data_IF_746989104300
#
_entry.id   IF_746989104300
#
_cell.length_a   1.000
_cell.length_b   1.000
_cell.length_c   1.000
_cell.angle_alpha   90.00
_cell.angle_beta   90.00
_cell.angle_gamma   90.00
#
_symmetry.space_group_name_H-M   'P 1'
#
loop_
_entity.id
_entity.type
_entity.pdbx_description
1 polymer ?
#
# COMPACT_ATOMS: atom_id res chain seq x y z
N UNK A 1 27.76 18.66 -3.96
CA UNK A 1 27.23 19.36 -5.88
C UNK A 1 28.52 18.70 -6.53
N UNK A 2 27.97 18.14 -7.60
CA UNK A 2 29.00 17.73 -8.87
C UNK A 2 29.72 18.92 -8.93
N UNK A 3 30.99 19.67 -8.90
CA UNK A 3 31.73 20.24 -9.47
C UNK A 3 31.64 20.64 -10.53
N UNK A 4 30.34 21.68 -10.91
CA UNK A 4 30.30 22.21 -12.49
C UNK A 4 31.28 23.60 -12.16
N UNK A 5 32.50 23.54 -12.25
CA UNK A 5 33.58 24.77 -12.00
C UNK A 5 33.96 24.82 -14.02
N UNK A 6 33.14 25.50 -14.43
CA UNK A 6 33.64 25.75 -15.94
C UNK A 6 34.23 27.50 -16.22
N UNK A 7 35.22 27.31 -17.11
CA UNK A 7 36.11 28.96 -17.58
C UNK A 7 35.56 29.24 -18.82
N UNK A 8 35.26 30.66 -18.51
CA UNK A 8 34.56 31.46 -19.86
C UNK A 8 35.19 31.03 -21.06
N UNK A 9 35.23 31.49 -22.14
CA UNK A 9 35.45 30.90 -23.22
C UNK A 9 35.64 32.70 -23.95
N UNK A 10 34.65 33.21 -24.05
CA UNK A 10 34.91 34.31 -25.14
C UNK A 10 33.09 35.70 -24.28
N UNK A 11 33.47 36.51 -24.53
CA UNK A 11 32.51 37.84 -24.56
C UNK A 11 31.29 37.64 -25.09
N UNK A 12 30.19 37.36 -24.44
CA UNK A 12 28.98 36.89 -24.02
C UNK A 12 27.97 37.32 -25.04
N UNK A 13 27.14 36.64 -25.83
CA UNK A 13 26.27 37.49 -27.11
C UNK A 13 25.43 37.56 -25.50
N UNK A 14 24.35 38.52 -25.80
CA UNK A 14 23.39 39.06 -24.64
C UNK A 14 23.02 37.79 -23.96
N UNK A 15 22.94 36.42 -24.40
CA UNK A 15 21.73 35.28 -24.08
C UNK A 15 22.65 34.38 -24.29
N UNK A 16 24.02 34.32 -24.13
CA UNK A 16 24.83 32.83 -24.14
C UNK A 16 26.15 32.84 -23.08
N UNK A 17 26.37 32.06 -22.53
CA UNK A 17 28.12 31.41 -21.92
C UNK A 17 28.50 30.48 -22.67
N UNK A 18 29.65 30.65 -23.63
CA UNK A 18 30.25 29.38 -23.68
C UNK A 18 31.68 29.49 -22.73
N UNK A 19 31.31 27.85 -22.60
CA UNK A 19 32.77 27.12 -21.69
C UNK A 19 33.58 26.09 -22.84
N UNK A 20 34.82 25.72 -21.81
CA UNK A 20 35.69 25.36 -22.46
C UNK A 20 35.41 24.33 -23.15
N UNK A 21 34.73 23.17 -22.78
CA UNK A 21 34.34 22.57 -23.56
C UNK A 21 32.81 21.73 -23.36
N UNK A 22 32.74 20.35 -24.56
CA UNK A 22 30.97 20.13 -24.03
C UNK A 22 31.07 19.36 -22.83
N UNK A 23 32.22 18.83 -22.08
CA UNK A 23 31.93 18.02 -20.85
C UNK A 23 31.59 19.03 -19.71
N UNK A 24 32.26 20.30 -19.71
CA UNK A 24 31.76 21.10 -18.43
C UNK A 24 30.52 21.42 -18.71
N UNK A 25 30.01 21.97 -20.10
CA UNK A 25 28.75 22.51 -20.37
C UNK A 25 27.41 21.29 -20.07
N UNK A 26 28.09 19.89 -20.26
CA UNK A 26 27.16 18.53 -19.67
C UNK A 26 26.81 18.74 -18.45
N UNK A 27 27.74 19.29 -17.32
CA UNK A 27 27.47 19.46 -15.69
C UNK A 27 26.29 20.36 -15.87
N UNK A 28 25.61 21.06 -16.56
CA UNK A 28 24.51 22.19 -16.32
C UNK A 28 23.34 21.03 -16.60
N UNK A 29 22.25 21.78 -16.38
CA UNK A 29 21.06 21.28 -16.69
C UNK A 29 19.45 22.68 -17.26
N UNK A 30 18.82 22.72 -17.97
CA UNK A 30 17.87 23.44 -18.06
C UNK A 30 16.90 23.66 -16.90
N UNK A 31 16.73 24.87 -16.08
CA UNK A 31 16.67 24.86 -15.10
C UNK A 31 17.27 25.56 -13.82
N UNK A 32 18.53 25.33 -14.22
CA UNK A 32 19.41 25.11 -13.51
C UNK A 32 20.08 26.88 -12.87
N UNK A 33 20.56 27.22 -11.64
CA UNK A 33 20.63 28.39 -11.60
C UNK A 33 22.17 28.56 -11.43
N UNK A 34 22.56 29.52 -12.44
CA UNK A 34 24.52 29.72 -11.95
C UNK A 34 24.61 31.28 -12.16
N UNK A 35 25.90 31.06 -11.24
CA UNK A 35 26.92 32.44 -10.77
C UNK A 35 27.88 32.73 -11.93
N UNK A 36 27.98 33.57 -12.30
CA UNK A 36 29.51 33.81 -12.80
C UNK A 36 30.38 34.70 -12.04
N UNK A 37 32.20 34.13 -12.10
CA UNK A 37 32.51 35.02 -11.48
C UNK A 37 32.50 35.52 -9.75
N UNK A 38 33.08 36.27 -9.33
CA UNK A 38 32.90 37.05 -7.73
C UNK A 38 31.67 37.21 -7.74
N UNK A 39 31.39 38.34 -8.34
CA UNK A 39 30.30 39.45 -8.73
C UNK A 39 28.45 39.15 -8.42
N UNK A 40 28.75 37.55 -8.57
CA UNK A 40 27.01 37.23 -7.81
C UNK A 40 26.32 37.42 -8.70
N UNK A 41 26.35 37.87 -10.29
CA UNK A 41 25.15 38.11 -11.12
C UNK A 41 24.50 36.48 -11.12
N UNK A 42 23.08 36.25 -11.16
CA UNK A 42 22.43 34.82 -11.10
C UNK A 42 21.61 34.85 -12.45
N UNK A 43 22.26 33.62 -12.85
CA UNK A 43 21.18 33.66 -14.26
C UNK A 43 20.68 32.14 -13.92
N UNK A 44 19.88 31.92 -15.03
CA UNK A 44 18.88 30.60 -15.17
C UNK A 44 19.62 29.93 -16.53
N UNK A 45 19.63 28.55 -16.68
CA UNK A 45 20.14 28.19 -17.87
C UNK A 45 18.72 27.67 -18.58
N UNK A 46 18.44 27.74 -19.53
CA UNK A 46 17.75 27.63 -20.43
C UNK A 46 17.49 26.42 -21.56
N UNK A 47 18.68 26.77 -21.97
CA UNK A 47 18.68 25.23 -22.55
C UNK A 47 20.68 24.96 -22.82
N UNK A 48 21.21 23.91 -22.82
CA UNK A 48 22.29 23.58 -23.15
C UNK A 48 22.92 23.01 -24.14
N UNK A 49 23.69 23.36 -25.20
CA UNK A 49 24.09 22.85 -26.50
C UNK A 49 25.78 23.01 -26.69
N UNK A 50 26.04 21.77 -26.73
CA UNK A 50 27.52 21.34 -26.96
C UNK A 50 28.01 22.11 -26.19
N UNK A 51 29.46 22.88 -26.17
CA UNK A 51 29.96 23.86 -24.85
C UNK A 51 29.14 25.16 -24.82
N UNK A 52 27.69 25.59 -25.05
CA UNK A 52 27.20 26.59 -24.48
C UNK A 52 25.93 26.51 -23.68
N UNK A 53 26.06 26.71 -23.14
CA UNK A 53 24.63 27.15 -22.12
C UNK A 53 23.69 28.59 -22.49
N UNK A 54 23.21 28.25 -22.48
CA UNK A 54 21.77 29.42 -23.32
C UNK A 54 20.93 30.13 -21.82
N UNK A 55 21.11 31.56 -21.22
CA UNK A 55 20.56 31.62 -20.21
C UNK A 55 18.73 32.44 -20.72
N UNK A 56 18.61 32.41 -19.70
CA UNK A 56 17.04 33.48 -19.52
C UNK A 56 17.01 34.79 -19.57
N UNK A 57 18.35 35.63 -18.67
CA UNK A 57 18.06 36.99 -19.14
C UNK A 57 19.69 37.26 -20.02
N UNK A 58 19.60 38.64 -20.22
CA UNK A 58 21.02 39.21 -20.64
C UNK A 58 21.88 38.75 -19.38
N UNK A 59 23.47 38.83 -19.88
CA UNK A 59 24.17 38.81 -18.73
C UNK A 59 24.54 40.45 -18.73
N UNK A 60 24.78 41.04 -17.69
CA UNK A 60 25.04 42.27 -17.70
C UNK A 60 26.56 42.44 -16.84
N UNK A 61 27.01 41.92 -16.36
CA UNK A 61 28.18 41.50 -15.79
C UNK A 61 29.14 41.75 -16.94
N UNK A 62 29.96 42.66 -16.95
CA UNK A 62 32.08 42.33 -17.53
C UNK A 62 32.61 40.95 -16.71
N UNK A 63 32.99 39.84 -17.67
CA UNK A 63 33.69 38.93 -17.13
C UNK A 63 35.13 38.28 -17.42
N UNK A 64 35.70 38.26 -16.92
CA UNK A 64 37.28 37.43 -17.45
C UNK A 64 37.69 36.09 -17.88
N UNK A 65 37.14 35.84 -19.00
CA UNK A 65 37.82 34.34 -19.48
C UNK A 65 38.66 33.18 -18.84
N UNK A 66 39.82 34.12 -18.31
CA UNK A 66 41.04 33.61 -17.33
C UNK A 66 40.57 32.95 -16.36
N UNK A 67 40.09 33.92 -15.57
CA UNK A 67 39.64 33.67 -14.18
C UNK A 67 38.68 33.53 -13.42
N UNK A 68 37.54 34.38 -14.22
CA UNK A 68 36.19 33.85 -13.74
C UNK A 68 36.01 32.55 -14.15
N UNK A 69 34.63 31.68 -13.60
CA UNK A 69 34.26 30.96 -13.73
C UNK A 69 32.52 30.88 -13.22
N UNK A 70 32.17 30.10 -14.51
CA UNK A 70 30.14 29.95 -14.22
C UNK A 70 30.21 28.48 -13.31
N UNK A 71 29.53 28.48 -12.11
CA UNK A 71 29.37 27.92 -11.11
C UNK A 71 27.47 27.57 -11.00
N UNK A 72 27.15 26.40 -10.11
CA UNK A 72 25.65 26.46 -9.79
C UNK A 72 25.67 27.58 -8.63
N UNK A 73 24.58 28.57 -8.77
CA UNK A 73 23.84 29.36 -7.80
C UNK A 73 23.50 28.57 -6.13
N UNK A 74 23.97 29.08 -5.16
CA UNK A 74 23.92 29.08 -4.16
C UNK A 74 22.25 28.87 -3.74
N UNK A 75 21.52 28.35 -3.34
CA UNK A 75 20.07 28.17 -3.11
C UNK A 75 19.61 29.03 -1.68
N UNK A 76 19.43 29.93 -2.28
CA UNK A 76 18.66 30.90 -0.56
C UNK A 76 17.46 30.14 -0.03
N UNK A 77 17.02 30.23 1.47
CA UNK A 77 16.33 29.91 2.15
C UNK A 77 14.91 30.32 1.19
N UNK A 78 13.59 28.91 1.12
CA UNK A 78 12.40 29.03 0.36
C UNK A 78 12.73 28.74 -0.98
N UNK A 79 13.93 28.34 -1.38
CA UNK A 79 14.06 27.20 -2.27
C UNK A 79 13.05 25.83 -2.63
N UNK A 80 12.62 25.76 -3.56
CA UNK A 80 11.38 24.48 -3.50
C UNK A 80 12.51 23.69 -4.23
N UNK A 81 13.08 24.09 -5.61
CA UNK A 81 13.49 23.12 -6.26
C UNK A 81 14.88 23.06 -6.21
N UNK A 82 15.88 21.94 -5.85
CA UNK A 82 17.09 21.54 -6.16
C UNK A 82 17.20 20.19 -6.84
N UNK A 83 18.86 20.00 -6.92
CA UNK A 83 18.88 18.97 -7.62
C UNK A 83 20.18 18.22 -7.20
N UNK A 84 20.14 17.02 -6.58
CA UNK A 84 20.54 16.27 -5.71
C UNK A 84 21.01 14.89 -6.86
N UNK A 85 22.66 14.99 -6.10
CA UNK A 85 23.44 13.93 -7.00
C UNK A 85 24.16 13.02 -5.41
N UNK A 86 23.16 11.56 -5.61
CA UNK A 86 23.50 10.93 -5.12
C UNK A 86 24.76 10.36 -4.84
N UNK A 87 25.20 10.22 -3.84
CA UNK A 87 26.78 9.27 -3.62
C UNK A 87 26.59 8.12 -4.35
N UNK A 88 25.51 7.12 -4.51
CA UNK A 88 25.59 5.66 -5.04
C UNK A 88 24.12 5.69 -5.83
N UNK A 89 23.79 4.78 -6.51
CA UNK A 89 22.82 4.54 -7.21
C UNK A 89 21.55 4.60 -6.41
N UNK A 90 20.79 5.52 -6.98
CA UNK A 90 19.93 5.58 -6.25
C UNK A 90 18.20 4.49 -6.45
N UNK A 91 18.12 2.91 -5.99
CA UNK A 91 16.98 2.32 -6.67
C UNK A 91 15.49 2.79 -6.63
N UNK A 92 15.06 2.35 -7.76
CA UNK A 92 14.08 2.52 -8.41
C UNK A 92 12.80 2.42 -7.22
N UNK A 93 11.89 3.61 -7.19
CA UNK A 93 11.18 3.67 -5.95
C UNK A 93 11.56 4.45 -4.51
N UNK A 94 12.71 4.42 -4.17
CA UNK A 94 13.42 4.90 -3.10
C UNK A 94 13.00 6.39 -2.94
N UNK A 95 13.28 6.97 -4.25
CA UNK A 95 12.66 8.90 -4.15
C UNK A 95 11.88 9.30 -5.10
N UNK A 96 10.30 9.33 -4.55
CA UNK A 96 9.69 9.58 -5.51
C UNK A 96 8.87 10.52 -4.74
N UNK A 97 7.27 11.02 -4.65
CA UNK A 97 6.94 11.94 -4.45
C UNK A 97 6.21 11.17 -2.93
N UNK A 98 6.17 11.78 -2.07
CA UNK A 98 6.07 11.85 -0.25
C UNK A 98 6.86 11.19 -0.09
N UNK A 99 8.05 11.13 -0.68
CA UNK A 99 9.96 11.06 0.40
C UNK A 99 10.12 11.97 1.01
N UNK A 100 9.68 11.77 2.32
CA UNK A 100 10.49 12.74 3.10
C UNK A 100 12.32 13.13 3.67
N UNK A 101 12.41 14.06 2.88
CA UNK A 101 14.48 14.07 2.70
C UNK A 101 14.45 15.10 3.89
N UNK A 102 15.41 14.90 4.64
CA UNK A 102 16.72 15.56 5.47
C UNK A 102 17.60 16.14 4.46
N UNK A 103 17.85 17.70 4.39
CA UNK A 103 18.95 18.01 4.01
C UNK A 103 19.65 18.65 5.42
N UNK A 104 20.75 18.83 5.34
CA UNK A 104 21.66 19.38 6.11
C UNK A 104 23.10 19.93 5.53
N UNK A 105 23.28 21.08 5.96
CA UNK A 105 24.70 21.44 5.65
C UNK A 105 24.85 22.99 6.55
N UNK A 106 26.54 23.05 6.85
CA UNK A 106 26.59 24.25 7.81
C UNK A 106 26.06 23.78 9.16
N UNK A 107 25.98 22.64 9.50
CA UNK A 107 25.50 22.79 10.66
C UNK A 107 24.04 22.97 11.03
N UNK A 108 23.02 23.64 9.86
CA UNK A 108 21.81 23.77 9.60
C UNK A 108 20.86 22.23 8.89
N UNK A 109 20.07 22.56 9.45
CA UNK A 109 18.97 20.80 9.12
C UNK A 109 17.43 21.59 8.27
N UNK A 110 17.29 21.01 7.50
CA UNK A 110 15.91 21.30 7.33
C UNK A 110 14.83 19.80 6.58
N UNK A 111 13.54 19.50 6.88
CA UNK A 111 12.96 18.54 6.14
C UNK A 111 11.70 19.17 5.40
N UNK A 112 11.86 18.04 4.44
CA UNK A 112 10.74 18.30 3.36
C UNK A 112 10.03 16.72 3.00
N UNK A 113 9.02 17.16 2.54
CA UNK A 113 8.12 16.10 1.77
C UNK A 113 8.19 16.39 0.18
N UNK A 114 9.28 15.51 -0.54
CA UNK A 114 9.10 15.64 -1.94
C UNK A 114 7.90 15.66 -3.01
N UNK A 115 7.73 16.36 -3.66
CA UNK A 115 6.44 16.71 -4.22
C UNK A 115 6.57 16.00 -5.69
N UNK A 116 7.51 16.69 -6.30
CA UNK A 116 7.68 16.07 -7.59
C UNK A 116 9.31 15.21 -7.96
N UNK A 117 9.77 14.24 -8.50
CA UNK A 117 11.16 14.05 -8.42
C UNK A 117 11.24 13.40 -10.01
N UNK A 118 12.65 14.42 -10.82
CA UNK A 118 12.46 14.00 -12.25
C UNK A 118 14.28 13.60 -12.42
N UNK A 119 13.91 12.80 -13.25
CA UNK A 119 15.64 11.73 -12.90
C UNK A 119 16.39 12.71 -14.21
N UNK A 120 17.47 13.06 -14.17
CA UNK A 120 18.03 13.87 -15.07
C UNK A 120 19.99 12.91 -15.37
N UNK A 121 19.77 12.19 -16.35
CA UNK A 121 21.14 12.07 -16.00
C UNK A 121 22.05 12.77 -16.99
N UNK A 122 23.40 12.57 -16.38
CA UNK A 122 24.62 13.71 -16.67
C UNK A 122 25.52 12.51 -17.58
N UNK A 123 25.62 11.58 -17.55
CA UNK A 123 26.59 10.62 -18.03
C UNK A 123 25.93 9.22 -17.92
N UNK A 124 26.51 8.13 -18.87
CA UNK A 124 26.24 6.80 -18.63
C UNK A 124 26.39 6.36 -17.09
N UNK A 125 27.17 7.25 -16.45
CA UNK A 125 27.42 6.70 -15.04
C UNK A 125 27.14 7.39 -13.48
N UNK A 126 26.35 8.61 -14.43
CA UNK A 126 25.71 9.59 -13.60
C UNK A 126 24.38 10.26 -13.72
N UNK A 127 23.68 9.59 -12.60
CA UNK A 127 22.19 10.01 -12.86
C UNK A 127 22.00 10.72 -11.74
N UNK A 128 21.39 12.31 -12.03
CA UNK A 128 21.20 13.43 -10.69
C UNK A 128 19.41 13.26 -11.10
N UNK A 129 18.93 13.81 -9.80
CA UNK A 129 17.50 13.98 -9.04
C UNK A 129 17.47 15.64 -8.92
N UNK A 130 16.27 16.12 -10.52
CA UNK A 130 15.47 17.48 -9.67
C UNK A 130 14.56 16.93 -8.94
N UNK A 131 14.55 17.83 -7.77
CA UNK A 131 13.55 17.58 -6.91
C UNK A 131 12.95 18.43 -6.49
N UNK A 132 11.86 18.73 -6.20
CA UNK A 132 10.53 19.73 -6.23
C UNK A 132 9.72 19.37 -4.37
N UNK A 133 10.08 20.00 -3.85
CA UNK A 133 9.32 20.19 -2.59
C UNK A 133 7.86 20.75 -2.61
N UNK A 134 7.25 19.99 -1.40
CA UNK A 134 5.84 20.92 -1.51
C UNK A 134 6.18 22.22 -0.14
N UNK A 135 6.72 22.44 0.02
CA UNK A 135 7.30 23.58 0.49
C UNK A 135 8.91 23.99 0.45
N UNK A 136 9.08 25.41 0.55
CA UNK A 136 10.52 25.66 0.33
C UNK A 136 11.45 25.56 1.21
N UNK A 137 12.24 25.24 1.24
CA UNK A 137 14.02 24.81 2.11
C UNK A 137 13.91 26.03 3.15
N UNK A 138 13.85 25.61 4.56
CA UNK A 138 14.09 26.07 5.49
C UNK A 138 15.27 26.98 5.37
N UNK A 139 16.14 26.52 4.94
CA UNK A 139 18.06 26.61 5.20
C UNK A 139 18.14 27.27 3.69
N UNK A 140 19.50 27.90 3.81
CA UNK A 140 19.72 28.63 2.52
C UNK A 140 21.04 26.94 2.17
N UNK A 141 21.39 26.69 1.18
CA UNK A 141 21.94 25.87 0.67
C UNK A 141 23.39 26.39 -0.24
N UNK A 142 25.03 26.36 0.51
CA UNK A 142 25.91 26.51 -0.67
C UNK A 142 26.31 25.53 -1.92
N UNK A 143 26.05 25.60 -3.12
CA UNK A 143 26.51 24.86 -3.55
C UNK A 143 28.02 24.79 -4.47
N UNK A 144 28.86 25.52 -2.94
CA UNK A 144 30.23 25.35 -3.00
C UNK A 144 30.84 23.90 -3.11
N UNK A 145 31.21 23.00 -4.19
CA UNK A 145 32.00 21.45 -3.42
C UNK A 145 32.62 21.22 -2.19
N UNK A 146 33.81 22.37 -1.81
CA UNK A 146 34.39 22.43 -0.48
C UNK A 146 32.99 22.47 0.48
N UNK A 147 31.59 22.91 0.36
CA UNK A 147 30.91 22.56 2.29
C UNK A 147 29.71 21.83 1.06
N UNK A 148 29.97 20.38 1.17
CA UNK A 148 28.72 19.69 0.83
C UNK A 148 27.72 19.64 1.16
N UNK A 149 26.63 19.40 1.10
CA UNK A 149 25.52 19.33 2.03
C UNK A 149 25.02 18.00 1.92
N UNK A 150 24.90 17.37 2.71
CA UNK A 150 23.98 16.09 3.43
C UNK A 150 22.67 15.90 2.91
N UNK A 151 22.15 14.51 2.96
CA UNK A 151 20.19 14.50 1.67
C UNK A 151 20.46 12.90 2.42
N UNK A 152 19.33 12.97 3.20
CA UNK A 152 18.98 11.44 3.96
C UNK A 152 17.74 11.07 3.72
N UNK A 153 17.03 10.22 3.52
CA UNK A 153 15.75 9.78 3.10
C UNK A 153 15.45 9.51 5.02
N UNK A 154 13.61 9.90 5.25
CA UNK A 154 13.48 9.85 6.11
C UNK A 154 12.76 8.17 6.20
N UNK A 155 12.64 7.10 5.95
CA UNK A 155 11.86 5.96 6.09
C UNK A 155 12.04 5.54 7.51
N UNK A 156 10.81 4.50 7.81
CA UNK A 156 11.08 3.91 8.59
C UNK A 156 10.17 2.79 8.46
N UNK A 157 11.49 1.49 9.75
CA UNK A 157 10.64 0.15 9.55
C UNK A 157 9.95 0.06 10.45
N UNK A 158 8.94 -0.77 10.82
CA UNK A 158 8.02 -1.59 11.06
C UNK A 158 8.03 -3.06 11.24
N UNK A 159 7.92 -3.54 12.70
CA UNK A 159 8.18 -5.06 12.93
C UNK A 159 6.79 -5.59 13.69
N UNK A 160 5.99 -6.45 13.21
CA UNK A 160 4.79 -6.76 14.10
C UNK A 160 5.14 -8.28 14.45
N UNK A 161 4.72 -8.42 15.70
CA UNK A 161 5.48 -10.19 16.22
C UNK A 161 4.14 -10.16 17.24
N UNK A 162 4.13 -11.92 17.28
CA UNK A 162 3.14 -12.29 17.90
C UNK A 162 3.50 -14.05 18.28
N UNK A 163 3.90 -14.32 19.49
CA UNK A 163 4.67 -15.60 19.63
C UNK A 163 6.16 -15.85 18.70
N UNK A 164 5.84 -16.92 17.96
CA UNK A 164 7.50 -16.80 17.07
C UNK A 164 7.29 -16.58 16.09
N UNK A 165 6.30 -16.29 15.62
CA UNK A 165 5.90 -15.17 14.16
C UNK A 165 5.97 -13.67 14.46
N UNK A 166 6.76 -13.63 13.44
CA UNK A 166 6.78 -12.04 12.93
C UNK A 166 6.78 -11.34 11.57
N UNK A 167 5.99 -10.61 11.22
CA UNK A 167 6.13 -9.82 10.07
C UNK A 167 6.96 -8.47 9.91
N UNK A 168 8.08 -7.88 9.09
CA UNK A 168 8.91 -7.30 9.34
C UNK A 168 8.40 -6.15 7.85
N UNK A 169 8.02 -5.10 7.84
CA UNK A 169 7.46 -3.83 6.93
C UNK A 169 8.82 -3.01 6.75
N UNK A 170 9.73 -3.00 5.39
CA UNK A 170 10.66 -1.93 5.86
C UNK A 170 10.42 -0.93 4.76
N UNK A 171 11.12 0.49 4.79
CA UNK A 171 10.99 1.68 4.22
C UNK A 171 9.51 2.12 3.94
N UNK A 172 8.68 2.09 5.23
CA UNK A 172 7.84 2.50 5.06
C UNK A 172 7.81 4.52 5.44
N UNK A 173 6.57 5.30 4.34
CA UNK A 173 6.55 6.14 4.50
C UNK A 173 5.44 7.17 5.39
N UNK A 174 5.76 7.80 5.77
CA UNK A 174 4.44 8.48 6.76
C UNK A 174 3.59 9.77 5.65
N UNK A 175 3.79 9.49 4.58
CA UNK A 175 3.13 10.35 3.59
C UNK A 175 2.15 9.66 2.97
N UNK A 176 1.20 9.90 2.73
CA UNK A 176 0.15 9.23 1.72
C UNK A 176 0.36 9.42 0.26
N UNK A 177 1.01 10.48 -0.11
CA UNK A 177 1.09 10.43 -1.74
C UNK A 177 2.38 9.06 -2.16
N UNK A 178 3.29 8.71 -1.17
CA UNK A 178 4.27 7.74 -1.19
C UNK A 178 3.45 6.59 -1.50
N UNK A 179 4.10 5.49 -2.31
CA UNK A 179 3.59 4.30 -2.88
C UNK A 179 4.03 3.39 -1.57
N UNK A 180 4.53 3.70 -0.49
CA UNK A 180 5.13 2.46 0.61
C UNK A 180 4.53 3.63 1.85
N UNK A 181 3.47 4.43 1.51
CA UNK A 181 2.48 4.38 3.12
C UNK A 181 2.19 3.53 3.54
N UNK A 182 2.74 4.01 5.74
CA UNK A 182 2.59 2.94 6.07
C UNK A 182 1.09 2.34 6.70
N UNK A 183 -0.05 2.88 6.54
CA UNK A 183 -1.30 2.60 6.88
C UNK A 183 -1.61 1.75 5.27
N UNK A 184 -1.03 2.36 4.31
CA UNK A 184 -1.54 1.38 3.06
C UNK A 184 -0.80 0.48 3.26
N UNK A 185 0.52 0.19 3.38
CA UNK A 185 1.07 -1.13 3.39
C UNK A 185 0.94 -2.15 4.11
N UNK A 186 0.15 -1.73 5.55
CA UNK A 186 0.36 -2.63 6.32
C UNK A 186 -1.16 -3.04 6.75
N UNK A 187 -2.43 -1.99 6.34
CA UNK A 187 -3.51 -2.88 5.94
C UNK A 187 -3.48 -3.81 5.17
N UNK A 188 -3.00 -3.22 3.78
CA UNK A 188 -3.75 -4.08 2.37
C UNK A 188 -2.82 -5.82 2.74
N UNK A 189 -2.14 -5.81 3.90
CA UNK A 189 -0.87 -7.11 4.10
C UNK A 189 -2.07 -7.85 4.77
N UNK A 190 -2.94 -7.99 5.02
CA UNK A 190 -3.66 -9.13 5.85
C UNK A 190 -3.02 -9.44 7.11
N UNK A 191 -2.39 -7.97 7.56
CA UNK A 191 -1.01 -9.11 8.54
C UNK A 191 -1.51 -8.88 10.38
N UNK A 192 -0.67 -9.33 11.13
CA UNK A 192 -1.55 -8.96 12.44
C UNK A 192 -2.18 -8.18 13.14
N UNK A 193 -1.92 -6.79 12.59
CA UNK A 193 -2.46 -5.40 12.74
C UNK A 193 -2.99 -4.72 11.81
N UNK A 194 -3.90 -3.93 12.59
CA UNK A 194 -4.74 -2.65 11.30
C UNK A 194 -3.98 -2.02 12.36
N UNK A 195 -3.53 -0.48 11.16
CA UNK A 195 -3.34 0.94 11.64
C UNK A 195 -4.35 1.44 11.22
N UNK A 196 -4.82 2.29 12.46
CA UNK A 196 -5.39 3.84 12.41
C UNK A 196 -4.91 5.04 12.67
N UNK A 197 -5.27 6.16 11.74
CA UNK A 197 -4.79 7.72 12.29
C UNK A 197 -5.91 7.94 13.45
N UNK A 198 -5.59 8.55 14.66
CA UNK A 198 -5.61 9.41 15.54
C UNK A 198 -6.04 10.78 14.78
N UNK A 199 -6.98 10.97 14.71
CA UNK A 199 -7.63 12.83 14.44
C UNK A 199 -8.02 13.76 15.51
N UNK A 200 -7.34 14.79 15.88
CA UNK A 200 -6.93 15.39 14.90
C UNK A 200 -5.34 15.21 14.28
N UNK A 201 -4.80 15.17 13.41
CA UNK A 201 -3.62 14.95 13.05
C UNK A 201 -2.62 16.02 13.47
N UNK A 202 -1.64 16.15 14.92
CA UNK A 202 -0.56 16.46 15.34
C UNK A 202 0.12 17.43 14.02
N UNK A 203 -0.26 18.70 13.88
CA UNK A 203 0.85 19.59 13.11
C UNK A 203 2.31 19.37 13.64
N UNK A 204 2.97 18.50 13.43
CA UNK A 204 4.57 18.47 13.73
C UNK A 204 5.64 18.65 12.60
N UNK A 205 6.39 19.22 12.56
CA UNK A 205 7.31 19.01 11.17
C UNK A 205 7.86 18.40 11.50
N UNK A 206 8.69 17.94 10.32
CA UNK A 206 9.71 16.55 10.22
C UNK A 206 11.15 17.37 10.44
N UNK A 207 12.06 16.40 11.59
CA UNK A 207 11.88 15.40 10.90
C UNK A 207 10.63 14.50 12.83
N UNK A 208 10.42 15.39 13.38
CA UNK A 208 9.71 15.29 14.88
C UNK A 208 8.44 14.59 14.47
N UNK A 209 7.62 14.97 13.17
CA UNK A 209 6.70 13.89 13.30
C UNK A 209 6.86 12.34 12.70
N UNK A 210 7.94 12.11 12.58
CA UNK A 210 8.26 10.49 12.49
C UNK A 210 8.21 9.71 13.23
N UNK A 211 7.95 8.42 13.40
CA UNK A 211 7.89 7.56 14.56
C UNK A 211 9.02 7.25 15.08
N UNK A 212 9.46 7.66 16.53
CA UNK A 212 10.97 7.11 17.45
C UNK A 212 10.99 5.67 17.06
N UNK A 213 12.08 5.45 17.69
CA UNK A 213 12.20 3.68 17.02
C UNK A 213 12.10 3.15 19.01
N UNK A 214 11.07 2.73 18.91
CA UNK A 214 10.33 1.84 20.00
C UNK A 214 9.46 0.90 19.48
N UNK A 215 9.39 0.02 20.99
CA UNK A 215 9.04 -1.78 20.70
C UNK A 215 7.91 -1.45 21.91
N UNK A 216 6.51 -1.15 21.36
CA UNK A 216 5.19 -1.21 22.05
C UNK A 216 4.74 -2.30 22.26
N UNK A 217 4.29 -3.33 23.52
CA UNK A 217 3.82 -4.52 23.54
C UNK A 217 2.03 -3.89 23.59
N UNK A 218 1.37 -4.36 22.68
CA UNK A 218 -0.05 -4.40 23.04
C UNK A 218 -0.56 -5.07 23.93
N UNK A 219 -1.77 -4.94 24.60
CA UNK A 219 -2.40 -4.92 26.05
C UNK A 219 -3.88 -4.79 26.24
N UNK A 220 -4.04 -5.61 26.84
CA UNK A 220 -6.16 -5.91 26.22
C UNK A 220 -6.77 -5.93 25.57
N UNK A 221 -6.31 -6.95 24.52
CA UNK A 221 -6.89 -7.94 24.31
C UNK A 221 -7.66 -8.77 24.57
N UNK A 222 -8.69 -8.99 24.35
CA UNK A 222 -9.52 -9.89 24.56
C UNK A 222 -10.10 -11.58 23.85
N UNK A 223 -9.64 -12.65 23.54
CA UNK A 223 -10.50 -13.23 22.84
C UNK A 223 -11.71 -13.55 22.76
N UNK A 224 -12.17 -13.78 21.52
CA UNK A 224 -13.95 -13.88 21.42
C UNK A 224 -14.28 -15.47 22.27
N UNK A 225 -14.96 -15.36 22.69
CA UNK A 225 -15.71 -16.51 23.96
C UNK A 225 -17.13 -17.12 22.71
N UNK A 226 -16.76 -18.01 21.78
CA UNK A 226 -17.79 -18.92 21.04
C UNK A 226 -18.90 -18.67 21.45
N UNK A 227 -18.93 -18.95 23.05
CA UNK A 227 -20.44 -19.66 24.05
C UNK A 227 -20.91 -18.23 23.95
N UNK A 228 -20.29 -17.01 24.04
CA UNK A 228 -21.24 -15.92 23.54
C UNK A 228 -22.19 -15.34 22.38
N UNK A 229 -21.69 -16.45 21.64
CA UNK A 229 -22.57 -16.59 20.06
C UNK A 229 -23.99 -17.52 20.35
N UNK A 230 -24.97 -16.41 20.04
CA UNK A 230 -26.16 -17.13 19.72
C UNK A 230 -26.58 -17.09 18.72
N UNK A 231 -28.47 -17.65 18.27
CA UNK A 231 -28.67 -17.69 17.08
C UNK A 231 -29.16 -16.12 16.49
N UNK A 232 -28.98 -15.06 17.17
CA UNK A 232 -29.15 -13.91 16.96
C UNK A 232 -27.94 -12.98 15.84
N UNK A 233 -26.67 -13.94 16.71
CA UNK A 233 -25.55 -13.29 15.68
C UNK A 233 -25.53 -13.55 14.43
N UNK A 234 -25.99 -14.90 14.50
CA UNK A 234 -25.81 -15.45 12.97
C UNK A 234 -27.50 -15.00 11.73
N UNK A 235 -28.40 -14.98 12.74
CA UNK A 235 -29.02 -13.77 11.50
C UNK A 235 -28.74 -12.64 11.37
N UNK A 236 -28.28 -11.72 11.87
CA UNK A 236 -27.32 -10.18 12.00
C UNK A 236 -26.45 -10.55 10.92
N UNK A 237 -25.49 -11.52 10.85
CA UNK A 237 -24.31 -11.62 9.77
C UNK A 237 -24.99 -12.05 8.65
N UNK A 238 -26.16 -12.39 8.63
CA UNK A 238 -26.50 -12.43 6.97
C UNK A 238 -27.07 -11.66 6.19
N UNK A 239 -27.61 -10.70 6.80
CA UNK A 239 -27.86 -9.13 6.74
C UNK A 239 -26.47 -8.31 5.83
N UNK A 240 -25.63 -8.81 6.07
CA UNK A 240 -24.14 -8.43 5.66
C UNK A 240 -23.74 -8.85 4.34
N UNK A 241 -24.53 -9.70 4.32
CA UNK A 241 -24.31 -10.60 2.51
C UNK A 241 -25.46 -10.07 2.07
N UNK A 242 -26.69 -8.56 2.37
CA UNK A 242 -27.55 -7.90 1.19
C UNK A 242 -26.92 -7.55 0.16
N UNK A 243 -26.00 -6.84 0.34
CA UNK A 243 -25.39 -6.24 -0.39
C UNK A 243 -23.99 -6.81 -1.42
N UNK A 244 -24.01 -8.10 -1.06
CA UNK A 244 -23.34 -8.99 -2.15
C UNK A 244 -23.98 -9.33 -3.41
N UNK A 245 -23.63 -9.50 -4.65
CA UNK A 245 -24.79 -9.95 -5.20
C UNK A 245 -23.79 -11.41 -5.65
N UNK A 246 -23.00 -11.61 -5.74
CA UNK A 246 -22.44 -12.80 -5.98
C UNK A 246 -22.23 -14.09 -4.96
N UNK A 247 -23.33 -14.11 -4.26
CA UNK A 247 -23.79 -15.17 -3.50
C UNK A 247 -24.79 -15.95 -3.82
N UNK A 248 -23.89 -17.24 -4.58
CA UNK A 248 -24.86 -18.62 -4.99
C UNK A 248 -25.63 -19.56 -4.05
N UNK A 249 -24.88 -19.81 -2.65
CA UNK A 249 -24.96 -20.76 -2.12
C UNK A 249 -24.70 -20.16 -0.31
N UNK A 250 -26.00 -20.48 0.35
CA UNK A 250 -25.83 -19.70 1.74
C UNK A 250 -26.05 -21.24 2.30
N UNK A 251 -24.89 -21.62 3.42
CA UNK A 251 -24.92 -22.23 4.58
C UNK A 251 -24.49 -22.22 5.91
N UNK A 252 -25.08 -22.55 7.34
CA UNK A 252 -24.66 -22.14 8.57
C UNK A 252 -24.38 -23.47 9.06
N UNK A 253 -23.24 -23.92 8.95
CA UNK A 253 -22.58 -25.44 9.41
C UNK A 253 -22.36 -24.93 10.81
N UNK A 254 -23.09 -26.58 11.63
CA UNK A 254 -22.96 -26.26 13.48
C UNK A 254 -23.44 -25.75 13.79
N UNK A 255 -24.73 -24.62 13.06
CA UNK A 255 -25.37 -23.98 14.01
C UNK A 255 -26.93 -24.30 13.13
N UNK A 256 -27.45 -25.70 13.33
CA UNK A 256 -28.67 -26.08 12.60
C UNK A 256 -29.89 -25.87 13.74
N UNK A 257 -30.09 -24.54 13.97
CA UNK A 257 -30.74 -24.52 15.07
C UNK A 257 -32.56 -24.11 14.05
N UNK A 258 -33.61 -24.24 14.47
CA UNK A 258 -34.57 -23.80 13.53
C UNK A 258 -35.26 -22.18 13.18
N UNK A 259 -34.58 -21.45 14.42
CA UNK A 259 -34.96 -20.22 13.71
C UNK A 259 -33.43 -19.79 12.86
N UNK A 260 -32.55 -20.42 13.38
CA UNK A 260 -31.05 -20.22 12.13
C UNK A 260 -31.15 -20.69 10.70
N UNK A 261 -31.94 -21.63 10.62
CA UNK A 261 -32.17 -22.25 9.54
C UNK A 261 -33.44 -21.27 8.57
N UNK A 262 -34.65 -20.97 9.69
CA UNK A 262 -35.67 -20.21 8.73
C UNK A 262 -35.42 -19.02 8.30
N UNK A 263 -34.37 -18.38 9.24
CA UNK A 263 -33.91 -16.96 8.79
C UNK A 263 -33.06 -17.19 7.22
N UNK A 264 -31.92 -17.98 7.47
CA UNK A 264 -31.25 -18.61 6.00
C UNK A 264 -32.42 -19.00 4.92
N UNK A 265 -33.24 -19.51 5.19
CA UNK A 265 -34.66 -20.01 3.79
C UNK A 265 -34.98 -18.09 3.42
N UNK A 266 -35.23 -17.94 4.67
CA UNK A 266 -36.44 -16.06 4.32
C UNK A 266 -34.91 -15.33 3.47
N UNK A 267 -34.40 -15.38 3.79
CA UNK A 267 -33.09 -14.43 3.49
C UNK A 267 -32.74 -14.84 1.72
N UNK A 268 -32.54 -16.13 1.39
CA UNK A 268 -32.97 -16.72 -0.08
C UNK A 268 -34.08 -16.70 -1.11
N UNK A 269 -35.00 -16.90 0.12
CA UNK A 269 -36.54 -16.51 -0.91
C UNK A 269 -36.74 -14.71 -1.03
N UNK A 270 -36.43 -14.02 0.14
CA UNK A 270 -36.44 -12.35 -0.29
C UNK A 270 -35.25 -11.96 -1.38
N UNK A 271 -33.90 -12.37 -1.44
CA UNK A 271 -32.88 -11.73 -2.30
C UNK A 271 -33.19 -12.80 -4.22
N UNK A 272 -33.88 -14.07 -3.99
CA UNK A 272 -34.08 -14.87 -5.31
C UNK A 272 -33.07 -15.33 -5.71
N UNK A 273 -32.01 -15.00 -5.50
CA UNK A 273 -30.78 -15.11 -6.21
C UNK A 273 -29.47 -16.14 -6.12
N UNK A 274 -29.78 -16.76 -4.22
CA UNK A 274 -29.59 -17.38 -3.60
C UNK A 274 -30.40 -18.74 -3.17
N UNK A 275 -28.99 -19.98 -2.81
CA UNK A 275 -29.73 -21.06 -2.16
C UNK A 275 -29.45 -21.30 -1.14
N UNK A 276 -30.10 -21.79 -0.32
CA UNK A 276 -29.90 -21.88 1.46
C UNK A 276 -30.04 -23.61 1.36
N UNK A 277 -29.05 -24.04 1.46
CA UNK A 277 -28.18 -25.28 1.73
C UNK A 277 -28.50 -25.76 3.60
N UNK A 278 -29.13 -26.65 3.80
CA UNK A 278 -29.78 -26.90 5.59
C UNK A 278 -28.83 -28.11 6.19
N UNK A 279 -28.78 -28.09 7.50
CA UNK A 279 -28.27 -29.68 7.85
C UNK A 279 -29.35 -29.86 8.94
N UNK A 280 -29.37 -31.48 8.98
CA UNK A 280 -30.04 -32.23 9.86
C UNK A 280 -29.97 -31.35 11.46
N UNK A 281 -30.47 -31.40 12.53
CA UNK A 281 -30.88 -30.65 13.51
C UNK A 281 -29.40 -31.44 14.56
N UNK A 282 -29.45 -33.12 13.97
CA UNK A 282 -28.56 -33.84 14.87
C UNK A 282 -27.87 -34.82 13.75
N UNK A 283 -27.12 -35.59 14.16
CA UNK A 283 -26.40 -36.65 13.12
C UNK A 283 -27.25 -37.96 13.33
N UNK A 284 -28.13 -38.42 14.31
CA UNK A 284 -28.65 -39.51 14.84
C UNK A 284 -30.26 -39.56 14.55
N UNK A 285 -30.90 -38.62 13.80
CA UNK A 285 -31.66 -38.25 13.65
C UNK A 285 -32.56 -39.69 12.95
N UNK A 286 -33.82 -40.20 13.18
CA UNK A 286 -34.58 -40.84 12.23
C UNK A 286 -34.85 -40.49 10.87
N UNK A 287 -35.50 -41.18 10.24
CA UNK A 287 -36.22 -40.39 8.59
C UNK A 287 -37.45 -40.47 9.11
N UNK A 288 -38.20 -40.98 9.57
CA UNK A 288 -39.46 -40.66 9.70
C UNK A 288 -40.20 -41.18 10.98
N UNK A 289 -40.94 -40.33 11.31
CA UNK A 289 -41.83 -40.39 12.54
C UNK A 289 -41.38 -40.13 13.97
N UNK A 290 -42.44 -39.45 15.04
CA UNK A 290 -41.52 -38.60 15.88
C UNK A 290 -41.39 -37.65 15.81
N UNK A 291 -41.14 -36.79 16.86
CA UNK A 291 -40.86 -35.07 16.58
C UNK A 291 -39.97 -34.99 16.62
N UNK A 292 -38.45 -36.11 16.50
CA UNK A 292 -37.15 -36.22 16.69
C UNK A 292 -36.94 -36.50 15.06
N UNK A 293 -37.38 -36.14 14.37
CA UNK A 293 -36.98 -37.22 12.79
C UNK A 293 -36.51 -36.08 11.81
N UNK A 294 -36.13 -36.01 10.67
CA UNK A 294 -35.96 -35.50 9.86
C UNK A 294 -36.73 -35.16 8.52
N UNK A 295 -37.94 -36.13 8.93
CA UNK A 295 -39.43 -35.70 8.64
C UNK A 295 -40.16 -33.97 8.75
N UNK A 296 -40.16 -34.59 10.72
CA UNK A 296 -40.48 -33.76 11.65
C UNK A 296 -39.66 -32.09 11.25
N UNK A 297 -38.32 -31.99 11.65
CA UNK A 297 -37.68 -30.65 10.79
C UNK A 297 -38.13 -30.06 9.80
N UNK A 298 -38.13 -31.15 8.64
CA UNK A 298 -38.32 -30.79 7.71
C UNK A 298 -39.71 -29.64 7.58
N UNK A 299 -41.06 -30.46 8.18
CA UNK A 299 -41.98 -29.48 8.30
C UNK A 299 -41.95 -28.37 8.52
N UNK A 300 -41.16 -27.96 9.79
CA UNK A 300 -41.20 -26.89 10.21
C UNK A 300 -40.13 -25.75 9.49
N UNK A 301 -39.57 -26.10 8.46
CA UNK A 301 -38.90 -25.54 7.55
C UNK A 301 -39.37 -25.11 6.69
N UNK A 302 -40.62 -24.87 6.02
CA UNK A 302 -40.82 -24.42 5.15
C UNK A 302 -40.45 -22.98 3.85
N UNK A 303 -40.11 -23.73 3.01
CA UNK A 303 -39.71 -22.42 1.97
C UNK A 303 -41.23 -22.64 0.88
N UNK A 304 -41.91 -21.62 1.15
CA UNK A 304 -43.35 -21.20 0.05
C UNK A 304 -42.63 -21.34 -1.39
N UNK A 305 -41.63 -20.30 -1.79
CA UNK A 305 -40.91 -20.69 -3.07
C UNK A 305 -39.77 -21.52 -3.16
N UNK A 306 -39.36 -22.24 -3.17
CA UNK A 306 -38.23 -23.25 -2.69
C UNK A 306 -36.91 -23.08 -2.96
N UNK A 307 -36.25 -22.17 -2.16
CA UNK A 307 -35.25 -21.63 -2.01
C UNK A 307 -34.14 -22.44 -0.42
N UNK A 308 -34.89 -23.66 -0.35
CA UNK A 308 -33.69 -24.16 0.35
C UNK A 308 -34.16 -25.91 0.21
N UNK A 309 -32.93 -26.89 0.27
CA UNK A 309 -32.73 -27.85 0.25
C UNK A 309 -32.10 -28.27 2.19
N UNK A 310 -32.69 -29.62 3.04
CA UNK A 310 -32.69 -29.92 4.04
C UNK A 310 -31.61 -31.37 3.64
N UNK A 311 -30.17 -31.48 4.35
CA UNK A 311 -29.19 -32.46 3.77
C UNK A 311 -29.09 -33.21 5.32
N UNK A 312 -29.18 -34.44 5.12
CA UNK A 312 -28.66 -35.68 6.04
C UNK A 312 -28.47 -37.31 4.79
N UNK A 313 -27.66 -37.78 5.85
CA UNK A 313 -27.07 -37.74 7.56
C UNK A 313 -25.50 -36.97 7.29
N UNK A 314 -25.72 -36.39 8.95
CA UNK A 314 -24.38 -35.62 9.36
C UNK A 314 -23.20 -36.70 8.59
N UNK A 315 -21.96 -35.99 8.20
CA UNK A 315 -20.75 -37.11 7.62
C UNK A 315 -19.45 -37.07 9.02
N UNK A 316 -19.21 -37.90 8.42
CA UNK A 316 -17.58 -38.65 8.88
C UNK A 316 -16.40 -37.90 8.24
N UNK A 317 -16.04 -37.82 8.84
CA UNK A 317 -14.80 -37.03 8.59
C UNK A 317 -13.20 -36.98 9.24
N UNK A 318 -12.16 -37.41 8.47
CA UNK A 318 -11.00 -37.19 9.30
C UNK A 318 -10.80 -36.38 10.16
N UNK A 319 -10.28 -35.90 11.40
CA UNK A 319 -9.65 -34.95 11.90
C UNK A 319 -8.89 -34.15 11.23
N UNK A 320 -8.78 -32.84 11.59
CA UNK A 320 -8.12 -32.06 11.07
C UNK A 320 -6.32 -31.96 11.48
N UNK A 321 -6.11 -33.33 12.57
CA UNK A 321 -5.26 -33.38 12.94
C UNK A 321 -4.68 -34.86 13.33
N UNK A 322 -4.53 -35.42 14.65
CA UNK A 322 -4.48 -36.64 15.22
C UNK A 322 -5.74 -36.88 16.04
N UNK A 323 -6.24 -37.66 15.52
CA UNK A 323 -7.20 -37.95 16.50
C UNK A 323 -8.14 -39.27 15.94
N UNK A 324 -9.68 -39.40 16.55
CA UNK A 324 -10.81 -40.26 15.99
C UNK A 324 -11.18 -39.55 14.45
N UNK A 325 -12.27 -40.27 14.01
CA UNK A 325 -13.26 -39.01 12.67
C UNK A 325 -14.13 -38.91 13.36
N UNK A 326 -14.04 -37.29 13.39
CA UNK A 326 -15.58 -36.33 13.95
C UNK A 326 -16.62 -36.62 13.13
N UNK A 327 -18.12 -36.26 13.42
CA UNK A 327 -18.94 -36.09 12.42
C UNK A 327 -19.22 -34.96 12.43
N UNK A 328 -19.39 -34.83 10.73
CA UNK A 328 -19.67 -33.34 10.68
C UNK A 328 -20.83 -32.95 9.94
N UNK A 329 -21.72 -31.77 10.13
CA UNK A 329 -22.76 -31.20 9.18
C UNK A 329 -22.31 -31.36 7.40
N UNK A 330 -23.32 -31.90 6.75
CA UNK A 330 -23.29 -32.17 5.32
C UNK A 330 -23.27 -30.69 4.57
N UNK A 331 -23.47 -29.67 5.03
CA UNK A 331 -24.21 -28.28 4.07
C UNK A 331 -22.77 -28.29 3.65
N UNK A 332 -21.75 -27.74 4.12
CA UNK A 332 -20.38 -27.55 3.74
C UNK A 332 -19.91 -28.88 2.45
N UNK A 333 -20.36 -29.92 2.68
CA UNK A 333 -19.20 -30.35 1.40
C UNK A 333 -20.94 -30.23 0.39
N UNK A 334 -21.64 -30.46 0.64
CA UNK A 334 -22.91 -29.83 0.12
C UNK A 334 -22.79 -28.84 -1.36
N UNK A 335 -22.52 -27.76 -0.55
CA UNK A 335 -21.97 -26.26 -1.16
C UNK A 335 -20.95 -26.82 -2.16
N UNK A 336 -20.36 -27.68 -1.77
CA UNK A 336 -18.64 -27.70 -2.39
C UNK A 336 -18.94 -28.84 -3.65
N UNK A 337 -19.65 -29.79 -3.65
CA UNK A 337 -20.57 -30.82 -4.44
C UNK A 337 -21.55 -29.68 -5.95
N UNK A 338 -21.64 -28.50 -5.07
CA UNK A 338 -23.05 -27.77 -6.16
C UNK A 338 -21.76 -27.00 -6.60
N UNK A 339 -21.23 -26.57 -6.35
CA UNK A 339 -20.17 -25.47 -6.67
C UNK A 339 -19.07 -26.11 -7.88
N UNK A 340 -18.74 -27.29 -8.14
CA UNK A 340 -17.94 -28.35 -8.72
C UNK A 340 -18.96 -28.69 -9.63
N UNK A 341 -20.52 -29.38 -9.82
CA UNK A 341 -21.47 -30.02 -10.68
C UNK A 341 -21.19 -28.76 -11.30
N UNK A 342 -21.91 -27.48 -10.96
CA UNK A 342 -21.86 -26.56 -11.97
C UNK A 342 -20.97 -25.88 -12.62
N UNK A 343 -19.52 -25.68 -12.35
CA UNK A 343 -18.54 -25.36 -12.74
C UNK A 343 -18.23 -26.43 -14.23
N UNK A 344 -18.34 -27.82 -13.82
CA UNK A 344 -18.35 -28.89 -14.81
C UNK A 344 -19.05 -29.00 -15.59
N UNK A 345 -20.19 -29.01 -15.19
CA UNK A 345 -21.56 -29.59 -15.69
C UNK A 345 -22.25 -28.28 -16.22
N UNK A 346 -22.51 -27.04 -15.82
CA UNK A 346 -23.59 -26.19 -15.24
C UNK A 346 -24.40 -26.57 -14.89
N UNK A 347 -25.75 -25.66 -14.66
CA UNK A 347 -26.36 -25.08 -13.21
C UNK A 347 -28.09 -26.12 -13.38
N UNK A 348 -27.64 -27.21 -15.14
CA UNK A 348 -28.86 -27.59 -15.41
C UNK A 348 -29.06 -28.72 -15.05
N UNK A 349 -27.99 -29.24 -14.78
CA UNK A 349 -28.02 -30.79 -14.14
C UNK A 349 -28.32 -30.65 -12.34
N UNK A 350 -28.99 -31.61 -12.13
CA UNK A 350 -29.21 -31.91 -10.73
C UNK A 350 -27.92 -32.33 -9.82
N UNK A 351 -27.31 -31.75 -8.90
CA UNK A 351 -25.91 -32.39 -8.12
C UNK A 351 -26.13 -33.20 -7.30
N UNK A 352 -26.83 -34.71 -7.92
CA UNK A 352 -27.24 -35.92 -7.92
C UNK A 352 -26.08 -36.69 -8.13
N UNK A 353 -25.84 -38.05 -7.21
CA UNK A 353 -24.96 -39.32 -7.64
C UNK A 353 -23.17 -38.93 -7.59
N UNK A 354 -22.99 -37.71 -7.13
CA UNK A 354 -21.35 -36.80 -7.23
C UNK A 354 -20.91 -38.21 -5.79
N UNK A 355 -19.60 -37.75 -5.77
CA UNK A 355 -18.73 -37.88 -4.89
C UNK A 355 -18.10 -37.32 -3.96
N UNK A 356 -18.38 -37.49 -2.63
CA UNK A 356 -18.26 -36.43 -1.22
C UNK A 356 -16.86 -36.90 -1.44
N UNK A 357 -15.77 -36.22 -1.32
CA UNK A 357 -14.64 -36.03 -1.46
C UNK A 357 -14.22 -35.82 0.33
N UNK A 358 -13.34 -36.70 0.87
CA UNK A 358 -12.66 -36.30 2.31
C UNK A 358 -13.67 -36.88 3.32
N UNK A 359 -14.51 -37.71 3.21
CA UNK A 359 -15.36 -38.36 3.71
C UNK A 359 -14.43 -39.97 4.30
N UNK A 360 -14.81 -40.56 5.46
CA UNK A 360 -14.16 -41.54 6.07
C UNK A 360 -15.83 -42.75 6.47
N UNK A 361 -16.07 -42.89 5.34
CA UNK A 361 -17.25 -44.18 5.76
C UNK A 361 -18.47 -43.20 5.11
#
# INVERSE_FOLDING_TARGET
>A
PLPATATLYSPELERQITLTDAAAAAQFRPGDGVTLGSGGERLQVVRVSGNILQIASNVTGTYNPASDRVRLADAPAGTQTVRIAPSASVAPGVLVSGTVLTIAQGGLNNSRVVETVQSEPISSSVTTYRVTFRQGLGIPLSFDPADPATVQSEEFNLTVSQGTSATSYSNLSIDSAHPRYFLKVVNEGGGLVQLERIEPFPRVDFPAGLPAAATVTLTGGTNENLADLDDSNYVEALETLRSIDDVNLIAIPDRPTPPVQQAVIAHCEQMGDRFAVLDATAANLTLFGGNDSVEAQRRGLDSTRGYGALYYPWLRVPPAGRGDPVLVPPAGHVCGIIARSDTIRGVHKAPANEIVNGRSG
#
